data_IF_681376869630
#
_entry.id   IF_681376869630
#
_cell.length_a   1.000
_cell.length_b   1.000
_cell.length_c   1.000
_cell.angle_alpha   90.00
_cell.angle_beta   90.00
_cell.angle_gamma   90.00
#
_symmetry.space_group_name_H-M   'P 1'
#
loop_
_entity.id
_entity.type
_entity.pdbx_description
1 polymer ?
#
# COMPACT_ATOMS: atom_id res chain seq x y z
N UNK A 1 -23.15 -6.17 -6.44
CA UNK A 1 -22.53 -7.25 -7.83
C UNK A 1 -22.99 -6.98 -9.03
N UNK A 2 -22.30 -6.17 -9.15
CA UNK A 2 -21.56 -5.28 -10.72
C UNK A 2 -21.45 -6.41 -11.54
N UNK A 3 -20.79 -7.41 -11.50
CA UNK A 3 -20.83 -8.77 -12.13
C UNK A 3 -21.43 -9.92 -12.87
N UNK A 4 -22.74 -9.53 -11.91
CA UNK A 4 -23.66 -10.90 -11.99
C UNK A 4 -23.73 -11.11 -13.77
N UNK A 5 -23.38 -11.85 -14.13
CA UNK A 5 -22.91 -12.74 -15.61
C UNK A 5 -24.88 -13.38 -15.39
N UNK A 6 -25.47 -13.02 -16.38
CA UNK A 6 -26.32 -13.36 -16.92
C UNK A 6 -26.02 -14.12 -18.23
N UNK A 7 -25.95 -15.52 -18.21
CA UNK A 7 -25.59 -16.40 -19.74
C UNK A 7 -26.24 -15.69 -20.88
N UNK A 8 -25.43 -14.96 -21.88
CA UNK A 8 -26.36 -14.85 -23.37
C UNK A 8 -25.90 -15.81 -23.90
N UNK A 9 -27.49 -16.07 -24.52
CA UNK A 9 -27.81 -17.72 -24.74
C UNK A 9 -26.81 -18.70 -25.47
N UNK A 10 -26.92 -19.61 -24.99
CA UNK A 10 -26.03 -21.19 -25.38
C UNK A 10 -24.94 -20.75 -26.76
N UNK A 11 -24.15 -20.81 -27.10
CA UNK A 11 -23.24 -20.59 -27.98
C UNK A 11 -23.41 -22.58 -28.72
N UNK A 12 -23.51 -22.65 -29.39
CA UNK A 12 -23.22 -24.09 -29.91
C UNK A 12 -22.23 -24.76 -29.52
N UNK A 13 -22.24 -25.81 -29.13
CA UNK A 13 -21.17 -27.01 -28.42
C UNK A 13 -20.38 -26.58 -29.55
N UNK A 14 -18.65 -26.34 -28.79
CA UNK A 14 -17.50 -26.49 -29.61
C UNK A 14 -17.47 -28.16 -30.26
N UNK A 15 -16.75 -28.24 -31.73
CA UNK A 15 -16.68 -29.19 -32.13
C UNK A 15 -15.61 -29.67 -31.45
N UNK A 16 -15.08 -31.53 -30.67
CA UNK A 16 -14.37 -31.74 -30.63
C UNK A 16 -12.99 -31.37 -30.98
N UNK A 17 -12.61 -30.81 -29.99
CA UNK A 17 -10.96 -30.36 -30.28
C UNK A 17 -9.88 -31.99 -31.72
N UNK A 18 -9.27 -31.20 -32.63
CA UNK A 18 -8.78 -32.07 -33.01
C UNK A 18 -7.49 -32.62 -32.68
N UNK A 19 -6.84 -33.41 -32.57
CA UNK A 19 -5.47 -33.95 -31.86
C UNK A 19 -4.52 -32.67 -32.05
N UNK A 20 -4.31 -32.22 -32.97
CA UNK A 20 -3.77 -31.13 -33.29
C UNK A 20 -3.93 -30.06 -32.54
N UNK A 21 -4.87 -29.48 -32.25
CA UNK A 21 -5.57 -28.57 -31.83
C UNK A 21 -5.55 -28.67 -30.22
N UNK A 22 -5.66 -30.20 -29.35
CA UNK A 22 -5.48 -30.24 -28.33
C UNK A 22 -3.93 -30.04 -27.76
N UNK A 23 -2.82 -30.67 -28.47
CA UNK A 23 -1.38 -30.77 -28.40
C UNK A 23 -0.92 -29.03 -28.49
N UNK A 24 -1.67 -28.04 -29.46
CA UNK A 24 -1.23 -26.57 -28.96
C UNK A 24 -1.79 -25.90 -27.68
N UNK A 25 -2.94 -26.25 -27.49
CA UNK A 25 -3.67 -26.02 -26.28
C UNK A 25 -2.85 -26.38 -24.83
N UNK A 26 -2.34 -27.71 -24.91
CA UNK A 26 -1.33 -27.93 -23.87
C UNK A 26 -0.18 -27.40 -23.59
N UNK A 27 0.50 -27.10 -25.01
CA UNK A 27 1.43 -25.89 -25.20
C UNK A 27 1.25 -24.81 -24.56
N UNK A 28 0.22 -24.26 -25.12
CA UNK A 28 -0.02 -22.80 -24.91
C UNK A 28 -0.58 -22.84 -22.80
N UNK A 29 -1.26 -23.67 -22.05
CA UNK A 29 -1.03 -24.07 -20.69
C UNK A 29 0.13 -23.71 -20.23
N UNK A 30 1.69 -24.72 -20.76
CA UNK A 30 2.67 -25.35 -20.37
C UNK A 30 3.81 -23.26 -20.82
N UNK A 31 3.36 -22.62 -21.71
CA UNK A 31 3.99 -21.19 -21.66
C UNK A 31 3.31 -20.21 -20.74
N UNK A 32 1.98 -20.51 -20.50
CA UNK A 32 1.46 -19.55 -19.21
C UNK A 32 2.26 -19.59 -17.98
N UNK A 33 2.14 -21.18 -17.27
CA UNK A 33 3.29 -21.56 -16.55
C UNK A 33 4.37 -21.03 -16.07
N UNK A 34 4.99 -20.95 -17.74
CA UNK A 34 6.32 -20.34 -17.86
C UNK A 34 6.29 -18.92 -18.05
N UNK A 35 5.66 -17.86 -18.30
CA UNK A 35 5.32 -16.53 -18.36
C UNK A 35 5.70 -16.02 -19.77
N UNK A 36 5.70 -17.38 -20.63
CA UNK A 36 5.94 -16.99 -21.86
C UNK A 36 4.88 -16.41 -22.94
N UNK A 37 4.46 -15.29 -22.48
CA UNK A 37 2.99 -14.61 -22.93
C UNK A 37 2.87 -14.75 -24.52
N UNK A 38 3.78 -14.12 -25.49
CA UNK A 38 3.83 -14.25 -26.73
C UNK A 38 3.13 -15.51 -27.41
N UNK A 39 3.97 -16.23 -26.75
CA UNK A 39 4.24 -18.15 -27.60
C UNK A 39 3.02 -18.10 -26.71
N UNK A 40 2.13 -18.32 -25.90
CA UNK A 40 1.07 -18.72 -25.29
C UNK A 40 -0.04 -17.69 -25.90
N UNK A 41 -0.33 -16.43 -26.38
CA UNK A 41 -0.94 -16.04 -27.38
C UNK A 41 -1.08 -16.61 -28.93
N UNK A 42 0.30 -17.13 -29.24
CA UNK A 42 0.17 -17.37 -30.16
C UNK A 42 -0.42 -18.66 -30.67
N UNK A 43 -0.36 -19.46 -30.02
CA UNK A 43 -0.69 -20.99 -30.00
C UNK A 43 -2.40 -20.51 -29.43
N UNK A 44 -2.93 -20.37 -28.57
CA UNK A 44 -4.31 -19.94 -28.27
C UNK A 44 -4.98 -19.57 -29.71
N UNK A 45 -4.30 -18.36 -30.12
CA UNK A 45 -5.14 -18.03 -31.39
C UNK A 45 -5.39 -18.74 -32.71
N UNK A 46 -3.71 -19.79 -32.59
CA UNK A 46 -3.67 -20.59 -33.74
C UNK A 46 -5.10 -21.89 -33.23
N UNK A 47 -5.48 -22.34 -32.21
CA UNK A 47 -6.55 -23.37 -31.85
C UNK A 47 -8.00 -22.74 -32.06
N UNK A 48 -8.29 -21.02 -31.71
CA UNK A 48 -9.00 -20.80 -31.88
C UNK A 48 -9.06 -20.54 -33.65
N UNK A 49 -8.31 -20.77 -34.21
CA UNK A 49 -8.71 -20.38 -36.07
C UNK A 49 -9.29 -22.20 -36.13
N UNK A 50 -8.77 -23.02 -35.90
CA UNK A 50 -9.62 -24.32 -36.04
C UNK A 50 -10.69 -24.89 -35.23
N UNK A 51 -10.40 -24.21 -33.79
CA UNK A 51 -11.88 -24.54 -33.06
C UNK A 51 -12.17 -23.40 -32.68
N UNK A 52 -13.40 -22.43 -33.33
CA UNK A 52 -14.03 -21.28 -33.03
C UNK A 52 -14.48 -21.33 -31.89
N UNK A 53 -14.48 -20.72 -30.98
CA UNK A 53 -14.65 -20.30 -29.41
C UNK A 53 -14.31 -21.59 -28.12
N UNK A 54 -13.45 -22.06 -28.81
CA UNK A 54 -13.00 -23.26 -27.55
C UNK A 54 -12.59 -22.46 -26.70
N UNK A 55 -12.85 -23.15 -25.10
CA UNK A 55 -12.76 -22.59 -24.28
C UNK A 55 -11.56 -21.93 -23.38
N UNK A 56 -10.98 -23.38 -23.30
CA UNK A 56 -9.18 -24.00 -23.30
C UNK A 56 -8.38 -22.36 -23.82
N UNK A 57 -8.85 -22.37 -25.10
CA UNK A 57 -8.21 -20.60 -25.72
C UNK A 57 -8.77 -19.46 -25.29
N UNK A 58 -9.47 -19.25 -25.21
CA UNK A 58 -10.51 -17.81 -24.70
C UNK A 58 -10.06 -17.96 -23.43
N UNK A 59 -10.28 -18.92 -22.47
CA UNK A 59 -9.82 -19.21 -21.04
C UNK A 59 -7.88 -18.16 -21.03
N UNK A 60 -6.90 -18.98 -22.14
CA UNK A 60 -5.62 -18.50 -22.32
C UNK A 60 -5.64 -16.80 -22.23
N UNK A 61 -6.42 -16.44 -23.53
CA UNK A 61 -6.78 -14.87 -24.13
C UNK A 61 -7.29 -14.53 -22.72
N UNK A 62 -7.93 -14.44 -21.95
CA UNK A 62 -8.47 -14.18 -20.53
C UNK A 62 -7.26 -14.14 -19.42
N UNK A 63 -6.48 -15.08 -19.51
CA UNK A 63 -5.56 -14.90 -18.68
C UNK A 63 -4.74 -13.25 -19.09
N UNK A 64 -3.96 -13.94 -20.51
CA UNK A 64 -3.07 -12.76 -21.12
C UNK A 64 -3.61 -11.12 -21.02
N UNK A 65 -5.57 -11.17 -20.93
CA UNK A 65 -5.67 -10.08 -20.70
C UNK A 65 -5.41 -9.34 -19.23
N UNK A 66 -5.21 -10.75 -17.93
CA UNK A 66 -4.96 -10.21 -16.86
C UNK A 66 -3.51 -9.57 -16.40
N UNK A 67 -3.06 -10.15 -17.32
CA UNK A 67 -1.13 -10.01 -17.51
C UNK A 67 -0.86 -9.10 -18.09
N UNK A 68 -2.18 -8.38 -18.88
CA UNK A 68 -1.64 -6.79 -19.14
C UNK A 68 -2.61 -5.79 -18.50
N UNK A 69 -2.92 -6.01 -17.25
CA UNK A 69 -3.54 -5.22 -16.49
C UNK A 69 -5.63 -4.92 -16.77
N UNK A 70 -5.63 -5.43 -18.09
CA UNK A 70 -6.77 -5.45 -18.71
C UNK A 70 -8.02 -6.15 -17.99
N UNK A 71 -8.18 -5.93 -16.61
CA UNK A 71 -9.07 -6.88 -15.28
C UNK A 71 -10.13 -7.32 -15.74
N UNK A 72 -11.26 -5.81 -16.66
CA UNK A 72 -12.61 -5.95 -17.26
C UNK A 72 -12.67 -7.19 -17.95
N UNK A 73 -11.99 -6.95 -18.99
CA UNK A 73 -11.91 -8.00 -20.53
C UNK A 73 -11.30 -9.63 -19.98
N UNK A 74 -9.97 -9.77 -18.78
CA UNK A 74 -10.02 -10.42 -18.36
C UNK A 74 -11.11 -11.04 -17.35
N UNK A 75 -11.66 -10.61 -16.60
CA UNK A 75 -13.31 -11.15 -15.85
C UNK A 75 -13.85 -11.29 -17.07
N UNK A 76 -14.52 -11.09 -17.83
CA UNK A 76 -15.17 -11.59 -18.87
C UNK A 76 -15.24 -12.31 -19.41
N UNK A 77 -13.76 -12.65 -20.24
CA UNK A 77 -13.51 -13.83 -21.08
C UNK A 77 -13.18 -15.29 -19.94
N UNK A 78 -12.58 -15.08 -18.85
CA UNK A 78 -11.95 -16.02 -18.09
C UNK A 78 -13.79 -16.82 -17.42
N UNK A 79 -14.40 -15.85 -17.24
CA UNK A 79 -15.65 -16.54 -16.90
C UNK A 79 -16.48 -17.08 -17.42
N UNK A 80 -17.01 -16.33 -18.74
CA UNK A 80 -17.05 -17.04 -20.23
C UNK A 80 -16.66 -18.76 -20.38
N UNK A 81 -14.99 -18.79 -20.28
CA UNK A 81 -14.31 -20.28 -20.77
C UNK A 81 -14.93 -20.70 -19.50
N UNK A 82 -15.01 -20.28 -18.04
CA UNK A 82 -15.08 -21.69 -16.92
C UNK A 82 -16.69 -21.48 -17.25
N UNK A 83 -17.48 -21.21 -17.47
CA UNK A 83 -18.48 -21.68 -17.74
C UNK A 83 -18.81 -22.20 -18.88
N UNK A 84 -18.42 -22.38 -19.87
CA UNK A 84 -18.13 -23.27 -21.05
C UNK A 84 -17.35 -24.61 -20.90
N UNK A 85 -16.99 -24.83 -19.87
CA UNK A 85 -16.27 -25.95 -18.80
C UNK A 85 -14.42 -25.96 -19.24
N UNK A 86 -14.03 -24.97 -19.06
CA UNK A 86 -12.85 -24.37 -18.91
C UNK A 86 -12.55 -25.28 -17.77
N UNK A 87 -11.73 -25.98 -17.42
CA UNK A 87 -11.39 -26.30 -15.82
C UNK A 87 -9.38 -26.24 -16.18
N UNK A 88 -9.12 -25.22 -15.80
CA UNK A 88 -7.86 -25.06 -15.24
C UNK A 88 -7.48 -24.03 -14.29
N UNK A 89 -6.60 -24.64 -12.85
CA UNK A 89 -6.22 -23.99 -11.99
C UNK A 89 -5.62 -22.55 -12.04
N UNK A 90 -4.91 -22.14 -13.14
CA UNK A 90 -4.55 -20.79 -13.75
C UNK A 90 -5.82 -20.09 -13.79
N UNK A 91 -6.76 -20.45 -14.69
CA UNK A 91 -7.75 -19.45 -14.81
C UNK A 91 -8.76 -19.11 -13.60
N UNK A 92 -9.01 -20.32 -12.89
CA UNK A 92 -9.36 -19.72 -11.43
C UNK A 92 -8.42 -18.47 -10.67
N UNK A 93 -7.17 -19.37 -10.43
CA UNK A 93 -6.30 -17.82 -9.81
C UNK A 93 -5.80 -16.66 -10.62
N UNK A 94 -6.19 -16.56 -11.90
CA UNK A 94 -6.05 -15.03 -12.86
C UNK A 94 -7.41 -14.71 -12.53
N UNK A 95 -8.47 -15.38 -12.47
CA UNK A 95 -9.76 -14.99 -12.51
C UNK A 95 -9.65 -14.13 -11.17
N UNK A 96 -9.30 -14.92 -10.04
CA UNK A 96 -9.60 -14.37 -8.63
C UNK A 96 -8.77 -13.06 -8.08
N UNK A 97 -7.68 -13.20 -8.89
CA UNK A 97 -6.60 -11.58 -9.42
C UNK A 97 -7.71 -10.31 -9.50
N UNK A 98 -7.80 -10.82 -10.98
CA UNK A 98 -8.49 -9.77 -11.41
C UNK A 98 -9.57 -9.17 -10.64
N UNK A 99 -10.65 -10.00 -10.09
CA UNK A 99 -11.59 -9.91 -9.20
C UNK A 99 -11.17 -8.82 -7.97
N UNK A 100 -10.20 -9.68 -7.40
CA UNK A 100 -9.36 -9.05 -6.46
C UNK A 100 -8.86 -7.47 -6.57
N UNK A 101 -7.96 -7.18 -7.56
CA UNK A 101 -8.07 -5.59 -7.89
C UNK A 101 -8.82 -4.88 -8.38
N UNK A 102 -10.60 -5.49 -8.89
CA UNK A 102 -11.66 -4.68 -8.83
C UNK A 102 -12.08 -4.40 -7.93
N UNK A 103 -11.61 -5.12 -6.59
CA UNK A 103 -12.65 -5.06 -5.26
C UNK A 103 -13.32 -5.86 -4.78
N UNK A 104 -13.91 -6.88 -6.20
CA UNK A 104 -14.90 -8.04 -6.10
C UNK A 104 -14.25 -9.53 -5.12
N UNK A 105 -13.01 -8.43 -3.87
CA UNK A 105 -12.62 -9.82 -2.79
C UNK A 105 -13.43 -11.23 -2.61
N UNK A 106 -14.87 -11.11 -2.59
CA UNK A 106 -15.60 -12.39 -2.18
C UNK A 106 -15.67 -13.13 -3.07
N UNK A 107 -16.13 -12.64 -4.55
CA UNK A 107 -16.19 -13.60 -5.42
C UNK A 107 -14.50 -13.95 -6.24
N UNK A 108 -13.35 -13.28 -5.64
CA UNK A 108 -12.14 -13.67 -6.05
C UNK A 108 -11.95 -15.02 -4.64
N UNK A 109 -12.11 -14.45 -3.31
CA UNK A 109 -12.16 -15.75 -2.33
C UNK A 109 -12.68 -16.87 -3.01
N UNK A 110 -13.73 -17.16 -3.96
CA UNK A 110 -15.15 -18.53 -4.79
C UNK A 110 -13.95 -18.77 -5.79
N UNK A 111 -13.21 -17.89 -6.69
CA UNK A 111 -12.52 -18.47 -7.63
C UNK A 111 -11.34 -18.61 -6.73
N UNK A 112 -10.66 -18.54 -5.89
CA UNK A 112 -9.17 -19.13 -5.18
C UNK A 112 -9.77 -20.98 -4.89
N UNK A 113 -10.78 -20.78 -4.25
CA UNK A 113 -11.45 -21.96 -3.70
C UNK A 113 -12.07 -23.01 -4.90
N UNK A 114 -12.15 -22.95 -5.87
CA UNK A 114 -12.28 -23.31 -7.02
C UNK A 114 -11.25 -23.71 -7.70
N UNK A 115 -10.09 -22.82 -7.93
CA UNK A 115 -9.13 -23.23 -8.34
C UNK A 115 -7.68 -24.45 -7.91
N UNK A 116 -8.05 -24.51 -6.38
CA UNK A 116 -7.57 -25.11 -4.81
C UNK A 116 -8.22 -26.35 -5.56
N UNK A 117 -9.58 -26.35 -5.66
CA UNK A 117 -9.59 -27.95 -5.39
C UNK A 117 -9.55 -28.63 -6.77
N UNK A 118 -9.23 -27.95 -7.82
CA UNK A 118 -8.64 -28.54 -8.80
C UNK A 118 -7.15 -28.99 -8.75
N UNK A 119 -6.28 -27.88 -8.09
CA UNK A 119 -4.88 -28.47 -7.74
C UNK A 119 -4.64 -27.72 -6.50
N UNK A 120 -4.73 -28.41 -5.16
CA UNK A 120 -3.83 -27.93 -4.13
C UNK A 120 -2.75 -27.77 -3.80
N UNK A 121 -1.78 -28.19 -5.42
CA UNK A 121 -0.13 -27.88 -4.88
C UNK A 121 -0.06 -26.43 -5.70
N UNK A 122 -0.68 -25.76 -6.07
CA UNK A 122 -0.39 -24.35 -6.70
C UNK A 122 0.10 -23.36 -5.09
N UNK A 123 1.35 -23.08 -5.34
CA UNK A 123 2.01 -22.25 -3.92
C UNK A 123 1.57 -20.72 -4.30
N UNK A 124 1.15 -20.21 -5.83
CA UNK A 124 0.93 -19.29 -6.11
C UNK A 124 -0.41 -18.83 -5.69
N UNK A 125 -1.16 -19.94 -6.37
CA UNK A 125 -3.01 -19.71 -6.01
C UNK A 125 -3.57 -19.97 -4.21
N UNK A 126 -2.52 -20.92 -3.29
CA UNK A 126 -2.30 -20.27 -2.26
C UNK A 126 -2.04 -19.29 -1.31
N UNK A 127 -0.99 -18.28 -1.70
CA UNK A 127 -0.42 -16.88 -1.64
C UNK A 127 -1.51 -16.20 -1.78
N UNK A 128 -2.54 -16.55 -3.13
CA UNK A 128 -3.21 -15.03 -3.56
C UNK A 128 -4.36 -15.48 -2.91
N UNK A 129 -4.92 -16.38 -2.39
CA UNK A 129 -5.64 -16.71 -1.47
C UNK A 129 -5.53 -16.20 0.23
N UNK A 130 -4.34 -16.04 0.32
CA UNK A 130 -3.98 -15.56 1.58
C UNK A 130 -3.70 -13.76 1.44
N UNK A 131 -3.69 -13.06 0.57
CA UNK A 131 -3.26 -11.56 0.32
C UNK A 131 -4.87 -11.22 0.11
N UNK A 132 -6.29 -11.83 -0.67
CA UNK A 132 -7.36 -12.16 -0.22
C UNK A 132 -8.00 -11.61 0.88
N UNK A 133 -7.90 -13.21 1.68
CA UNK A 133 -8.16 -13.22 3.04
C UNK A 133 -8.01 -11.61 4.20
N UNK A 134 -6.33 -11.38 3.99
CA UNK A 134 -5.84 -10.27 4.68
C UNK A 134 -6.77 -9.45 4.09
N UNK A 135 -7.52 -8.70 2.87
CA UNK A 135 -7.85 -7.66 2.37
C UNK A 135 -9.04 -7.49 3.19
N UNK A 136 -9.69 -8.87 3.34
CA UNK A 136 -11.03 -9.21 4.22
C UNK A 136 -10.63 -8.70 5.85
N UNK A 137 -9.64 -8.55 6.13
CA UNK A 137 -9.27 -8.62 7.80
C UNK A 137 -9.35 -10.26 8.08
N UNK A 138 -9.70 -11.17 7.48
CA UNK A 138 -9.06 -12.51 8.22
C UNK A 138 -8.04 -13.27 8.44
N UNK A 139 -7.20 -12.84 9.64
CA UNK A 139 -5.91 -12.91 9.72
C UNK A 139 -5.49 -14.21 10.01
N UNK A 140 -6.39 -14.84 10.91
CA UNK A 140 -6.09 -16.14 11.27
C UNK A 140 -5.81 -17.03 9.66
N UNK A 141 -7.05 -16.53 8.94
CA UNK A 141 -6.94 -17.89 7.77
C UNK A 141 -6.49 -17.41 6.56
N UNK A 142 -5.77 -16.21 6.88
CA UNK A 142 -4.66 -15.52 5.76
C UNK A 142 -3.49 -16.17 6.48
N UNK A 143 -3.33 -16.28 7.45
CA UNK A 143 -1.69 -16.65 7.93
C UNK A 143 -1.59 -18.12 7.32
N UNK A 144 -2.88 -18.96 7.82
CA UNK A 144 -2.40 -20.65 7.48
C UNK A 144 -2.21 -20.51 5.80
N UNK A 145 -2.96 -19.90 5.05
CA UNK A 145 -2.99 -20.33 3.36
C UNK A 145 -1.31 -19.39 2.92
N UNK A 146 -0.66 -18.01 3.91
CA UNK A 146 0.59 -17.74 3.43
C UNK A 146 1.71 -19.00 3.70
N UNK A 147 1.25 -19.90 5.75
CA UNK A 147 2.48 -21.01 5.60
C UNK A 147 1.99 -21.74 4.57
N UNK A 148 1.01 -22.34 3.71
CA UNK A 148 0.58 -23.49 3.41
C UNK A 148 1.71 -23.02 1.87
N UNK A 149 1.09 -22.00 1.33
CA UNK A 149 2.36 -21.55 0.37
C UNK A 149 3.57 -21.63 0.64
N UNK A 150 4.57 -21.54 1.21
CA UNK A 150 5.64 -21.83 2.07
C UNK A 150 5.90 -23.46 1.94
N UNK A 151 4.72 -24.42 2.77
CA UNK A 151 5.20 -25.52 2.54
C UNK A 151 4.92 -25.71 1.45
N UNK A 152 4.48 -25.45 0.17
CA UNK A 152 4.34 -25.81 -1.22
C UNK A 152 5.85 -25.48 -1.66
N UNK A 153 6.21 -24.31 -1.45
CA UNK A 153 8.29 -23.79 -2.10
C UNK A 153 7.90 -22.73 -0.83
N UNK A 154 8.80 -23.55 -0.27
CA UNK A 154 10.29 -23.02 0.41
C UNK A 154 10.89 -22.16 -0.38
N UNK A 155 10.93 -20.80 0.77
CA UNK A 155 11.17 -19.29 0.06
C UNK A 155 10.48 -18.55 -0.78
N UNK A 156 10.06 -18.71 -0.71
CA UNK A 156 8.74 -18.06 -2.19
C UNK A 156 8.51 -17.12 -1.67
N UNK A 157 8.92 -16.01 -2.40
CA UNK A 157 8.99 -14.78 -1.72
C UNK A 157 7.55 -13.58 -1.31
N UNK A 158 6.85 -13.73 -2.40
CA UNK A 158 5.66 -13.03 -2.05
C UNK A 158 4.85 -13.88 -0.19
N UNK A 159 4.71 -14.70 -0.62
CA UNK A 159 4.35 -15.55 1.45
C UNK A 159 4.83 -15.37 2.17
N UNK A 160 6.22 -15.06 2.36
CA UNK A 160 7.12 -14.72 3.34
C UNK A 160 6.84 -13.35 3.53
N UNK A 161 6.68 -12.43 2.33
CA UNK A 161 6.14 -11.10 2.74
C UNK A 161 5.11 -11.01 3.33
N UNK A 162 4.23 -11.75 2.97
CA UNK A 162 2.47 -11.43 3.17
C UNK A 162 2.41 -12.24 5.14
N UNK A 163 3.10 -12.97 4.87
CA UNK A 163 3.82 -13.56 6.54
C UNK A 163 4.53 -12.43 7.35
N UNK A 164 5.42 -11.80 6.62
CA UNK A 164 6.27 -10.40 7.33
C UNK A 164 4.93 -9.20 7.77
N UNK A 165 4.20 -9.23 6.99
CA UNK A 165 3.25 -7.82 6.92
C UNK A 165 2.00 -8.49 8.06
N UNK A 166 1.70 -9.73 7.83
CA UNK A 166 0.71 -10.16 9.43
C UNK A 166 1.05 -10.20 10.58
N UNK A 167 2.83 -10.27 10.68
CA UNK A 167 3.65 -10.41 11.80
C UNK A 167 3.97 -9.17 12.13
N UNK A 168 4.02 -7.83 11.42
CA UNK A 168 4.15 -6.60 11.65
C UNK A 168 3.02 -6.32 12.55
N UNK A 169 1.65 -6.74 11.77
CA UNK A 169 0.40 -6.38 12.31
C UNK A 169 -0.20 -6.83 13.49
N UNK A 170 0.73 -7.80 13.90
CA UNK A 170 0.07 -8.57 14.80
C UNK A 170 0.86 -7.82 16.26
N UNK A 171 2.12 -6.85 16.18
CA UNK A 171 3.29 -7.09 16.74
C UNK A 171 4.09 -7.65 17.41
N UNK A 172 4.30 -8.86 16.14
CA UNK A 172 5.80 -9.83 16.48
C UNK A 172 6.47 -9.21 15.77
N UNK A 173 7.18 -8.00 15.94
CA UNK A 173 7.98 -7.48 14.61
C UNK A 173 9.10 -7.91 14.52
N UNK A 174 9.95 -8.94 15.23
CA UNK A 174 11.41 -9.54 15.17
C UNK A 174 10.64 -10.14 14.08
N UNK A 175 9.74 -11.21 13.81
CA UNK A 175 9.36 -12.26 12.60
C UNK A 175 9.07 -10.92 11.12
N UNK A 176 7.95 -10.05 11.95
CA UNK A 176 7.97 -9.02 11.04
C UNK A 176 8.56 -8.74 9.73
N UNK A 177 9.83 -8.09 10.67
CA UNK A 177 10.86 -7.66 9.75
C UNK A 177 11.43 -8.28 9.21
N UNK A 178 11.38 -9.71 9.51
CA UNK A 178 12.77 -10.68 8.61
C UNK A 178 11.60 -11.20 7.49
N UNK A 179 10.31 -11.74 7.63
CA UNK A 179 9.41 -11.76 6.58
C UNK A 179 9.61 -10.26 5.52
N UNK A 180 9.43 -8.88 6.12
CA UNK A 180 9.53 -8.00 4.86
C UNK A 180 10.50 -7.49 3.73
N UNK A 181 11.85 -8.11 4.50
CA UNK A 181 13.12 -8.19 3.42
C UNK A 181 12.63 -8.65 2.41
N UNK A 182 11.56 -10.21 2.61
CA UNK A 182 11.28 -10.86 1.42
C UNK A 182 11.05 -9.59 -0.02
N UNK A 183 10.56 -8.60 0.57
CA UNK A 183 10.22 -7.46 -0.75
C UNK A 183 11.30 -7.51 -1.65
N UNK A 184 12.46 -7.60 -1.50
CA UNK A 184 13.54 -7.24 -2.27
C UNK A 184 13.82 -8.97 -3.28
N UNK A 185 13.59 -9.55 -2.68
CA UNK A 185 13.18 -10.66 -3.80
C UNK A 185 11.73 -11.25 -4.54
N UNK A 186 11.41 -9.59 -5.18
CA UNK A 186 9.62 -10.06 -5.84
C UNK A 186 10.18 -9.22 -7.35
N UNK A 187 9.62 -10.18 -8.07
CA UNK A 187 9.91 -9.40 -9.48
C UNK A 187 9.71 -8.04 -9.44
N UNK A 188 10.18 -7.07 -10.23
CA UNK A 188 10.48 -5.69 -10.25
C UNK A 188 10.53 -5.05 -9.19
N UNK A 189 10.77 -5.49 -7.84
CA UNK A 189 11.40 -4.81 -7.07
C UNK A 189 13.20 -5.15 -6.49
N UNK A 190 13.76 -4.00 -7.22
CA UNK A 190 15.18 -4.21 -7.53
C UNK A 190 15.86 -3.80 -6.63
N UNK A 191 16.85 -3.79 -5.37
CA UNK A 191 17.64 -3.25 -4.35
C UNK A 191 18.37 -2.73 -5.55
N UNK A 192 18.44 -1.03 -5.24
CA UNK A 192 19.94 -0.08 -6.09
C UNK A 192 20.83 -0.83 -5.88
N UNK A 193 21.64 -0.92 -7.10
CA UNK A 193 23.36 -2.05 -7.17
C UNK A 193 23.97 -0.53 -6.84
N UNK A 194 24.88 0.09 -6.22
CA UNK A 194 25.96 1.21 -6.48
C UNK A 194 27.13 0.69 -5.97
N UNK A 195 27.59 -0.21 -6.25
CA UNK A 195 28.52 -1.13 -6.68
C UNK A 195 29.46 -0.86 -5.03
N UNK A 196 28.60 -0.66 -3.83
CA UNK A 196 29.29 -0.50 -2.37
C UNK A 196 28.50 -1.58 -1.67
N UNK A 197 29.33 -1.65 -0.76
CA UNK A 197 28.63 -3.10 0.66
C UNK A 197 27.17 -2.57 1.14
N UNK A 198 26.23 -3.75 1.01
CA UNK A 198 25.05 -3.05 2.03
C UNK A 198 25.37 -3.38 3.39
N UNK A 199 25.08 -1.70 4.40
CA UNK A 199 25.74 -2.13 5.86
C UNK A 199 24.57 -2.74 6.47
N UNK A 200 25.22 -3.75 7.33
CA UNK A 200 24.77 -4.91 8.45
C UNK A 200 24.28 -4.38 10.09
N UNK A 201 23.73 -2.83 9.85
CA UNK A 201 23.90 -2.67 11.20
C UNK A 201 24.72 -2.39 12.42
N UNK A 202 25.66 -3.01 11.78
CA UNK A 202 26.93 -2.25 13.64
C UNK A 202 27.74 -1.21 13.16
N UNK A 203 28.12 -0.53 14.72
CA UNK A 203 28.62 0.66 14.74
C UNK A 203 30.02 0.43 13.68
N UNK A 204 30.14 1.61 12.95
CA UNK A 204 31.49 1.31 11.86
C UNK A 204 31.88 2.77 11.51
N UNK A 205 32.49 3.16 12.80
CA UNK A 205 32.74 4.81 13.02
C UNK A 205 33.94 5.30 11.95
N UNK A 206 33.47 6.59 11.47
CA UNK A 206 34.12 7.22 10.77
C UNK A 206 33.55 6.68 8.68
N UNK A 207 32.81 5.91 8.57
CA UNK A 207 32.48 5.51 7.35
C UNK A 207 31.16 6.11 6.90
N UNK A 208 30.84 6.17 5.69
CA UNK A 208 29.87 7.04 5.12
C UNK A 208 28.92 6.01 4.71
N UNK A 209 27.67 6.17 5.33
CA UNK A 209 26.42 5.34 5.02
C UNK A 209 25.63 6.45 4.10
N UNK A 210 25.43 5.62 3.10
CA UNK A 210 23.96 6.42 2.10
C UNK A 210 22.81 5.24 2.52
N UNK A 211 21.98 6.07 2.97
CA UNK A 211 20.52 5.70 3.66
C UNK A 211 19.47 6.36 2.25
N UNK A 212 18.25 5.39 1.81
CA UNK A 212 17.13 5.47 0.74
C UNK A 212 16.05 5.14 0.78
N UNK A 213 15.48 5.46 0.29
CA UNK A 213 13.82 5.00 0.52
C UNK A 213 13.97 4.16 -1.03
N UNK A 214 12.80 3.31 -0.52
CA UNK A 214 12.47 2.12 -1.07
C UNK A 214 10.73 1.45 -1.17
N UNK A 215 9.88 3.04 -0.53
CA UNK A 215 8.81 3.30 -0.69
C UNK A 215 8.70 4.46 -0.85
N UNK A 216 7.00 4.78 -0.02
CA UNK A 216 6.56 5.78 -0.67
C UNK A 216 6.81 7.34 0.77
N UNK A 217 6.03 8.17 0.29
CA UNK A 217 6.79 9.41 0.98
C UNK A 217 6.37 9.21 2.54
N UNK A 218 5.53 8.72 2.73
CA UNK A 218 5.07 8.33 4.53
C UNK A 218 6.07 7.35 4.97
N UNK A 219 6.35 6.67 4.31
CA UNK A 219 7.59 5.33 4.90
C UNK A 219 9.05 6.40 4.80
N UNK A 220 9.29 7.18 4.41
CA UNK A 220 10.77 8.28 4.38
C UNK A 220 10.63 8.95 5.56
N UNK A 221 9.17 9.21 5.70
CA UNK A 221 9.06 10.01 6.94
C UNK A 221 8.81 9.25 8.21
N UNK A 222 8.47 8.06 8.38
CA UNK A 222 8.27 6.92 9.15
C UNK A 222 9.08 6.53 9.73
N UNK A 223 10.21 6.03 8.59
CA UNK A 223 11.58 5.79 9.00
C UNK A 223 12.73 6.54 9.38
N UNK A 224 12.90 7.95 8.76
CA UNK A 224 13.45 9.30 9.22
C UNK A 224 13.94 9.28 10.38
N UNK A 225 13.19 8.43 11.96
CA UNK A 225 13.57 8.44 12.96
C UNK A 225 14.82 7.65 13.30
N UNK A 226 15.13 7.07 12.20
CA UNK A 226 15.88 5.88 12.85
C UNK A 226 17.43 6.85 12.21
N UNK A 227 17.39 7.94 11.49
CA UNK A 227 19.05 8.26 10.96
C UNK A 227 19.72 9.02 12.32
N UNK A 228 19.04 9.80 13.57
CA UNK A 228 19.72 10.00 14.57
C UNK A 228 20.74 9.22 15.56
N UNK A 229 19.55 8.28 15.36
CA UNK A 229 20.31 6.60 15.85
C UNK A 229 21.20 6.11 15.45
N UNK A 230 21.32 5.86 13.65
CA UNK A 230 22.24 5.48 13.26
C UNK A 230 23.65 6.71 13.22
N UNK A 231 23.45 7.87 13.18
CA UNK A 231 24.59 8.75 13.39
C UNK A 231 25.33 8.91 14.73
N UNK A 232 24.48 8.54 15.59
CA UNK A 232 24.92 8.16 17.10
C UNK A 232 25.78 7.19 17.48
N UNK A 233 25.66 6.17 16.10
CA UNK A 233 26.77 4.61 16.00
C UNK A 233 28.26 5.45 15.50
N UNK A 234 28.31 6.41 15.34
CA UNK A 234 29.50 6.91 14.51
C UNK A 234 29.38 6.94 13.03
N UNK A 235 28.57 7.01 12.43
CA UNK A 235 28.44 6.38 11.11
C UNK A 235 28.06 8.50 10.48
N UNK A 236 28.79 8.92 9.29
CA UNK A 236 28.36 9.72 8.37
C UNK A 236 27.41 9.63 7.61
N UNK A 237 26.19 10.23 7.96
CA UNK A 237 24.78 9.42 7.41
C UNK A 237 24.40 10.62 6.19
N UNK A 238 24.29 9.62 4.87
CA UNK A 238 24.00 10.50 3.84
C UNK A 238 22.57 10.04 3.72
N UNK A 239 21.41 10.69 3.24
CA UNK A 239 20.54 10.68 3.17
C UNK A 239 19.92 10.83 1.40
N UNK A 240 19.30 9.72 0.93
CA UNK A 240 18.20 10.15 -0.27
C UNK A 240 17.03 10.17 -0.03
N UNK A 241 16.60 11.24 -0.24
CA UNK A 241 15.03 11.37 -0.35
C UNK A 241 14.26 12.19 -1.44
N UNK A 242 12.85 11.53 -1.56
CA UNK A 242 12.24 12.24 -2.40
C UNK A 242 11.88 13.87 -2.88
N UNK A 243 11.68 14.45 -3.62
CA UNK A 243 12.19 15.53 -3.63
C UNK A 243 11.54 16.57 -2.80
N UNK A 244 9.88 16.61 -2.73
CA UNK A 244 9.13 16.84 -2.02
C UNK A 244 9.55 17.16 -0.80
N UNK A 245 9.61 15.71 0.07
CA UNK A 245 10.71 15.52 1.49
C UNK A 245 11.81 16.30 1.68
N UNK A 246 12.72 16.89 0.99
CA UNK A 246 13.72 17.27 0.99
C UNK A 246 13.99 18.51 1.98
N UNK A 247 13.18 19.38 1.87
CA UNK A 247 12.70 20.74 3.17
C UNK A 247 12.69 19.98 4.62
N UNK A 248 11.49 19.20 4.65
CA UNK A 248 11.27 18.79 5.89
C UNK A 248 12.46 17.94 6.55
N UNK A 249 12.98 17.21 5.82
CA UNK A 249 14.33 16.37 5.96
C UNK A 249 15.47 16.90 6.57
N UNK A 250 15.78 18.34 5.89
CA UNK A 250 16.64 19.33 6.48
C UNK A 250 16.62 19.57 7.83
N UNK A 251 15.48 19.23 9.10
CA UNK A 251 15.33 19.88 9.96
C UNK A 251 15.79 18.30 10.69
N UNK A 252 16.13 16.99 10.23
CA UNK A 252 16.47 16.33 10.66
C UNK A 252 17.79 16.10 11.19
N UNK A 253 18.03 15.66 12.69
CA UNK A 253 19.17 15.82 12.95
C UNK A 253 20.11 14.43 12.51
N UNK A 254 21.54 14.48 12.37
CA UNK A 254 22.19 13.42 12.48
C UNK A 254 22.06 12.97 10.75
N UNK A 255 21.62 13.46 9.56
CA UNK A 255 22.06 13.49 8.43
C UNK A 255 23.20 14.95 7.95
N UNK A 256 24.23 14.28 7.59
CA UNK A 256 25.06 15.20 7.23
C UNK A 256 25.00 15.77 5.94
N UNK A 257 24.24 15.01 4.94
CA UNK A 257 23.87 15.45 3.81
C UNK A 257 22.64 14.97 3.10
N UNK A 258 22.28 16.08 2.64
CA UNK A 258 20.71 15.05 1.81
C UNK A 258 20.75 15.52 0.44
N UNK A 259 19.96 14.42 -0.49
CA UNK A 259 20.00 14.70 -2.37
C UNK A 259 19.04 13.78 -2.58
N UNK A 260 18.59 13.92 -3.33
CA UNK A 260 17.38 13.82 -4.52
C UNK A 260 17.68 12.64 -5.48
N UNK A 261 16.51 11.84 -5.92
CA UNK A 261 17.06 11.43 -7.47
C UNK A 261 17.61 11.52 -8.72
N UNK A 262 18.39 11.65 -9.03
CA UNK A 262 18.95 12.19 -10.15
C UNK A 262 20.49 13.37 -9.92
N UNK A 263 20.13 13.59 -9.24
CA UNK A 263 21.69 14.21 -8.22
C UNK A 263 22.76 13.36 -8.35
N UNK A 264 24.29 14.27 -8.09
CA UNK A 264 25.08 13.19 -8.00
C UNK A 264 25.62 12.99 -6.25
N UNK A 265 25.81 11.55 -6.06
CA UNK A 265 25.65 11.14 -4.73
C UNK A 265 27.34 11.57 -4.19
N UNK A 266 27.37 11.84 -3.02
CA UNK A 266 28.86 12.09 -2.72
C UNK A 266 29.16 10.41 -2.56
N UNK A 267 30.56 10.41 -1.87
CA UNK A 267 31.76 9.75 -1.75
C UNK A 267 30.93 8.64 -0.36
N UNK A 268 30.47 7.11 -0.35
CA UNK A 268 30.36 6.26 0.61
C UNK A 268 30.58 5.24 0.50
N UNK A 269 30.58 4.27 1.47
CA UNK A 269 31.32 3.46 2.43
C UNK A 269 30.20 2.00 1.86
N UNK A 270 29.32 2.52 2.86
CA UNK A 270 27.90 1.45 3.09
C UNK A 270 26.65 2.11 2.82
N UNK A 271 25.79 1.44 1.98
CA UNK A 271 24.33 1.64 2.00
C UNK A 271 23.27 0.88 2.67
N UNK A 272 22.16 1.33 3.00
CA UNK A 272 20.82 0.75 3.17
C UNK A 272 19.58 1.45 2.79
N UNK A 273 18.36 0.41 3.01
CA UNK A 273 16.81 1.24 2.90
C UNK A 273 16.72 1.70 4.14
N UNK A 274 15.64 2.52 4.30
CA UNK A 274 15.03 3.21 5.37
C UNK A 274 14.09 2.12 5.98
N UNK A 275 13.42 1.40 5.46
CA UNK A 275 12.83 0.62 5.46
C UNK A 275 13.32 -0.61 6.25
N UNK A 276 14.68 -0.63 6.49
CA UNK A 276 15.15 -1.84 6.53
C UNK A 276 15.90 -1.56 7.73
N UNK A 277 15.63 -0.44 8.06
CA UNK A 277 16.61 -0.33 9.55
C UNK A 277 16.20 -0.50 10.77
N UNK A 278 14.62 -1.01 11.12
CA UNK A 278 14.40 -1.71 12.14
C UNK A 278 14.41 -3.09 12.48
N UNK A 279 14.57 -3.83 11.44
CA UNK A 279 15.43 -4.95 11.21
C UNK A 279 17.29 -4.97 11.68
N UNK A 280 17.28 -3.61 11.27
CA UNK A 280 19.53 -3.73 11.46
C UNK A 280 19.37 -3.11 12.69
N UNK A 281 18.81 -2.36 13.11
CA UNK A 281 18.77 -1.90 14.28
C UNK A 281 18.13 -2.97 15.47
N UNK A 282 17.35 -3.85 15.18
CA UNK A 282 17.20 -5.12 16.08
C UNK A 282 15.43 -4.14 16.71
N UNK A 283 14.54 -3.17 16.43
CA UNK A 283 13.65 -3.19 16.70
C UNK A 283 12.52 -4.25 16.75
N UNK A 284 12.67 -5.00 18.09
CA UNK A 284 12.16 -6.18 17.59
C UNK A 284 10.66 -6.64 18.43
N UNK A 285 10.48 -5.56 19.58
CA UNK A 285 9.22 -5.26 19.97
C UNK A 285 9.02 -3.78 20.23
N UNK A 286 7.29 -3.50 20.12
CA UNK A 286 6.59 -2.54 20.25
C UNK A 286 7.43 -1.71 21.12
N UNK A 287 7.72 -1.97 22.23
CA UNK A 287 8.42 -1.09 23.22
C UNK A 287 9.77 -0.60 22.33
N UNK A 288 10.27 -0.99 21.71
CA UNK A 288 11.68 -0.75 21.09
C UNK A 288 11.78 0.49 19.68
N UNK A 289 10.07 0.67 19.61
CA UNK A 289 10.26 1.35 18.56
C UNK A 289 10.49 2.80 19.17
N UNK A 290 11.84 3.51 18.19
CA UNK A 290 12.22 4.86 19.44
C UNK A 290 11.19 5.96 18.62
N UNK A 291 11.48 6.29 20.11
CA UNK A 291 10.73 7.58 19.95
C UNK A 291 11.11 8.64 21.23
N UNK A 292 11.58 9.85 20.40
CA UNK A 292 12.61 10.70 21.94
C UNK A 292 11.83 11.97 21.71
N UNK A 293 10.76 11.96 21.09
CA UNK A 293 10.16 13.68 21.03
C UNK A 293 9.83 13.70 19.35
N UNK A 294 9.76 14.61 19.08
CA UNK A 294 9.44 15.16 17.41
C UNK A 294 10.57 15.01 16.51
N UNK A 295 10.71 14.53 15.53
CA UNK A 295 12.22 14.25 14.89
C UNK A 295 12.22 14.92 13.20
N UNK A 296 11.42 16.28 13.12
CA UNK A 296 11.15 16.41 11.75
C UNK A 296 9.84 17.83 12.55
N UNK A 297 10.03 18.97 11.84
CA UNK A 297 9.90 19.97 12.14
C UNK A 297 9.77 21.36 10.63
N UNK A 298 9.34 22.33 11.35
CA UNK A 298 9.18 23.73 10.23
C UNK A 298 10.16 24.00 9.86
N UNK A 299 10.84 23.89 8.07
CA UNK A 299 11.95 24.11 7.75
C UNK A 299 12.35 26.02 7.77
N UNK A 300 13.43 26.43 7.64
CA UNK A 300 13.84 27.91 7.95
C UNK A 300 12.56 28.52 6.66
N UNK A 301 12.66 27.81 5.41
CA UNK A 301 12.08 28.45 4.31
C UNK A 301 10.93 27.36 4.01
N UNK A 302 9.64 28.70 3.92
CA UNK A 302 8.38 27.49 3.07
C UNK A 302 8.00 28.97 2.37
N UNK A 303 8.06 28.49 1.08
CA UNK A 303 7.53 29.11 0.32
C UNK A 303 6.65 30.10 0.27
N UNK A 304 5.44 29.46 0.78
CA UNK A 304 3.97 29.68 0.85
C UNK A 304 3.43 30.34 1.87
N UNK A 305 4.78 30.94 2.85
CA UNK A 305 4.42 31.12 4.38
C UNK A 305 3.24 32.26 4.70
N UNK A 306 3.46 33.71 4.04
CA UNK A 306 2.62 34.62 3.74
C UNK A 306 1.20 34.00 3.88
N UNK A 307 0.80 33.83 2.74
CA UNK A 307 -0.63 33.16 1.87
C UNK A 307 -0.96 32.26 3.33
N UNK A 308 -0.43 31.35 3.64
CA UNK A 308 -0.68 30.33 4.70
C UNK A 308 -0.91 30.95 5.98
N UNK A 309 0.18 32.18 6.59
CA UNK A 309 -0.39 32.70 7.87
C UNK A 309 -1.55 33.82 7.44
N UNK A 310 -1.83 34.48 6.47
CA UNK A 310 -3.00 34.86 6.00
C UNK A 310 -4.32 34.00 6.07
N UNK A 311 -4.36 32.91 5.58
CA UNK A 311 -5.65 32.23 5.59
C UNK A 311 -5.56 31.30 6.97
N UNK A 312 -4.81 31.26 7.63
CA UNK A 312 -4.89 30.68 8.92
C UNK A 312 -5.22 31.40 9.95
N UNK A 313 -4.91 32.83 9.98
CA UNK A 313 -5.19 34.37 10.67
C UNK A 313 -6.69 34.37 10.93
N UNK A 314 -7.16 33.88 10.22
CA UNK A 314 -8.78 34.73 9.75
C UNK A 314 -9.74 34.04 10.60
N UNK A 315 -9.18 32.71 11.20
CA UNK A 315 -10.34 31.75 11.37
C UNK A 315 -10.06 31.74 12.98
N UNK A 316 -12.01 31.85 13.45
CA UNK A 316 -11.92 31.84 14.91
C UNK A 316 -11.70 30.50 15.37
N UNK A 317 -11.56 30.57 16.52
CA UNK A 317 -11.53 29.16 17.15
C UNK A 317 -10.82 28.26 17.24
N UNK A 318 -11.18 26.93 17.17
CA UNK A 318 -10.22 25.51 17.52
C UNK A 318 -9.54 25.52 15.86
N UNK A 319 -8.89 25.68 15.13
CA UNK A 319 -7.65 24.83 14.41
C UNK A 319 -8.41 23.83 13.96
N UNK A 320 -8.80 22.55 13.06
CA UNK A 320 -8.82 21.28 12.64
C UNK A 320 -8.35 21.17 11.15
N UNK A 321 -7.12 20.84 10.92
CA UNK A 321 -7.07 20.39 9.69
C UNK A 321 -7.59 18.74 9.11
N UNK A 322 -7.48 18.55 7.81
CA UNK A 322 -8.78 17.33 7.06
C UNK A 322 -7.93 16.71 6.06
N UNK A 323 -7.68 15.66 6.02
CA UNK A 323 -7.19 14.75 5.18
C UNK A 323 -7.96 13.67 5.23
N UNK A 324 -8.97 13.56 4.11
CA UNK A 324 -10.20 12.44 4.00
C UNK A 324 -9.61 11.32 2.71
N UNK A 325 -8.22 11.97 1.78
CA UNK A 325 -8.71 10.78 0.88
C UNK A 325 -6.79 10.73 0.65
N UNK A 326 -6.61 9.35 0.34
CA UNK A 326 -4.91 8.67 0.02
C UNK A 326 -4.60 9.47 -1.48
N UNK A 327 -3.33 8.80 -1.98
CA UNK A 327 -3.07 9.09 -3.38
C UNK A 327 -4.04 8.59 -4.30
N UNK A 328 -4.65 8.52 -4.97
CA UNK A 328 -5.41 7.34 -5.90
C UNK A 328 -4.65 6.77 -6.96
N UNK A 329 -3.35 6.79 -7.33
CA UNK A 329 -2.54 6.05 -8.23
C UNK A 329 -2.13 4.50 -7.01
N UNK A 330 -2.46 4.39 -5.28
CA UNK A 330 -2.01 3.62 -4.52
C UNK A 330 -3.64 2.77 -4.75
N UNK A 331 -2.90 1.09 -4.89
CA UNK A 331 -3.63 0.29 -5.33
C UNK A 331 -4.76 0.40 -3.79
N UNK A 332 -4.82 0.49 -3.16
CA UNK A 332 -5.82 0.47 -1.72
C UNK A 332 -6.39 1.92 -1.31
N UNK A 333 -6.44 2.82 -2.48
CA UNK A 333 -7.25 3.97 -1.92
C UNK A 333 -8.35 4.38 -1.83
N UNK A 334 -8.86 3.65 -2.85
CA UNK A 334 -10.21 3.17 -2.84
C UNK A 334 -10.86 2.54 -1.51
N UNK A 335 -10.27 1.66 -0.35
CA UNK A 335 -10.47 1.16 0.48
C UNK A 335 -10.53 2.39 1.88
N UNK A 336 -9.27 3.27 1.60
CA UNK A 336 -8.72 3.99 2.91
C UNK A 336 -9.43 5.98 2.93
N UNK A 337 -10.01 6.14 1.35
CA UNK A 337 -10.62 7.25 1.72
C UNK A 337 -11.75 7.23 1.94
N UNK A 338 -12.23 8.43 2.58
CA UNK A 338 -13.60 8.48 3.56
C UNK A 338 -14.44 9.52 2.29
N UNK A 339 -15.47 9.05 2.46
CA UNK A 339 -16.48 9.48 0.68
C UNK A 339 -16.86 11.09 1.56
N UNK A 340 -17.08 11.69 0.88
CA UNK A 340 -17.38 13.49 1.38
C UNK A 340 -19.02 13.72 2.04
N UNK A 341 -19.76 12.51 1.75
CA UNK A 341 -21.25 12.51 2.17
C UNK A 341 -20.95 11.84 3.95
N UNK A 342 -20.46 10.90 4.17
CA UNK A 342 -19.95 10.44 5.48
C UNK A 342 -19.05 11.41 6.35
N UNK A 343 -18.56 12.52 5.59
CA UNK A 343 -17.93 13.46 6.54
C UNK A 343 -18.95 14.70 7.08
N UNK A 344 -19.78 14.52 6.29
CA UNK A 344 -20.66 16.17 6.41
C UNK A 344 -21.74 15.67 7.71
N UNK A 345 -21.56 14.68 8.72
CA UNK A 345 -21.79 14.73 9.93
C UNK A 345 -20.83 15.70 10.76
N UNK A 346 -19.34 15.90 10.41
CA UNK A 346 -18.46 17.24 10.94
C UNK A 346 -18.80 18.49 10.93
N UNK A 347 -20.51 18.75 9.76
CA UNK A 347 -20.41 19.83 9.87
C UNK A 347 -21.43 20.55 10.93
N UNK A 348 -20.92 22.06 10.96
CA UNK A 348 -21.82 22.81 12.23
C UNK A 348 -21.41 22.82 13.48
N UNK A 349 -20.21 22.61 13.66
CA UNK A 349 -19.30 22.24 15.32
C UNK A 349 -19.15 23.40 15.35
N UNK A 350 -19.69 23.67 16.95
CA UNK A 350 -19.18 25.46 17.31
C UNK A 350 -18.04 25.28 17.65
N UNK A 351 -17.14 26.77 17.36
CA UNK A 351 -15.67 26.89 17.97
C UNK A 351 -14.88 26.00 16.83
N UNK A 352 -15.02 25.49 15.99
CA UNK A 352 -14.03 25.25 15.33
C UNK A 352 -14.45 25.60 13.77
N UNK A 353 -12.94 26.05 13.19
CA UNK A 353 -12.76 26.31 12.07
C UNK A 353 -12.28 24.90 11.16
N UNK A 354 -12.35 25.11 9.99
CA UNK A 354 -11.84 23.69 9.29
C UNK A 354 -11.07 24.05 7.89
N UNK A 355 -9.85 23.32 7.90
CA UNK A 355 -9.19 23.51 6.84
C UNK A 355 -8.88 22.31 6.27
N UNK A 356 -8.61 22.64 5.00
CA UNK A 356 -8.35 21.27 4.08
C UNK A 356 -7.26 21.36 3.74
N UNK A 357 -6.36 20.09 3.59
CA UNK A 357 -5.05 19.99 3.51
C UNK A 357 -5.06 18.94 2.11
N UNK A 358 -6.12 18.55 1.59
CA UNK A 358 -6.19 17.60 0.50
C UNK A 358 -5.47 18.20 -0.79
N UNK A 359 -4.66 17.93 -1.13
CA UNK A 359 -4.88 18.16 -2.71
C UNK A 359 -5.76 17.30 -3.41
N UNK A 360 -5.54 18.16 -4.72
CA UNK A 360 -6.83 17.56 -6.00
C UNK A 360 -8.16 17.03 -4.80
N UNK A 361 -8.62 18.43 -4.52
CA UNK A 361 -10.42 17.93 -4.21
C UNK A 361 -11.12 18.56 -4.73
N UNK A 362 -10.79 18.90 -6.06
CA UNK A 362 -11.40 18.84 -7.29
C UNK A 362 -12.17 19.95 -7.31
N UNK A 363 -12.19 21.35 -6.38
CA UNK A 363 -13.21 22.25 -6.05
C UNK A 363 -14.20 22.03 -5.32
N UNK A 364 -14.32 20.48 -4.17
CA UNK A 364 -15.67 20.11 -3.92
C UNK A 364 -14.77 19.79 -2.08
N UNK A 365 -14.93 21.07 -1.23
CA UNK A 365 -14.87 20.49 -0.22
C UNK A 365 -16.13 20.13 0.46
N UNK A 366 -15.76 18.77 1.63
CA UNK A 366 -16.91 18.32 2.14
C UNK A 366 -17.65 19.07 3.23
N UNK A 367 -16.54 19.82 4.06
CA UNK A 367 -17.72 21.13 4.93
C UNK A 367 -18.12 22.38 4.25
N UNK A 368 -19.44 22.80 4.64
CA UNK A 368 -19.39 24.01 4.71
C UNK A 368 -18.48 25.00 4.91
N UNK A 369 -17.99 26.04 4.73
CA UNK A 369 -17.23 27.11 5.32
C UNK A 369 -15.49 26.30 5.80
N UNK A 370 -15.28 25.36 4.79
CA UNK A 370 -13.98 24.96 5.39
C UNK A 370 -13.41 26.14 4.06
N UNK A 371 -12.06 26.22 4.85
CA UNK A 371 -10.68 27.13 4.32
C UNK A 371 -10.23 25.46 3.14
N UNK A 372 -9.91 26.27 2.06
CA UNK A 372 -8.83 25.66 1.58
C UNK A 372 -7.43 25.98 0.92
N UNK A 373 -6.48 24.97 2.34
CA UNK A 373 -4.96 25.23 1.96
C UNK A 373 -4.73 24.82 0.94
N UNK A 374 -5.22 24.03 0.13
CA UNK A 374 -4.58 23.26 -1.18
C UNK A 374 -3.46 24.19 -2.15
N UNK A 375 -3.94 25.17 -2.24
CA UNK A 375 -2.93 26.46 -3.48
C UNK A 375 -2.32 26.87 -2.98
N UNK A 376 -1.91 26.23 -1.81
CA UNK A 376 -0.55 26.89 -0.88
C UNK A 376 0.46 26.25 -0.31
N UNK A 377 -0.23 24.50 -1.04
CA UNK A 377 0.92 23.40 -0.51
C UNK A 377 1.35 22.94 -1.12
N UNK A 378 2.82 23.66 -2.09
CA UNK A 378 3.31 23.47 -3.09
C UNK A 378 4.42 22.30 -2.79
N UNK A 379 5.30 22.34 -1.50
CA UNK A 379 5.59 20.80 -0.99
C UNK A 379 5.48 20.80 0.69
N UNK A 380 6.48 19.66 0.99
CA UNK A 380 5.88 19.26 2.64
C UNK A 380 6.64 20.79 3.75
N UNK A 381 7.01 21.61 3.26
CA UNK A 381 7.63 23.12 3.94
C UNK A 381 6.32 23.80 4.29
N UNK A 382 5.53 23.65 3.23
CA UNK A 382 4.40 24.00 3.28
C UNK A 382 3.28 23.43 4.06
N UNK A 383 3.14 22.18 4.03
CA UNK A 383 2.65 21.26 4.46
C UNK A 383 3.02 21.36 6.30
N UNK A 384 4.13 21.25 6.35
CA UNK A 384 4.72 21.34 7.87
C UNK A 384 4.33 22.66 8.72
N UNK A 385 4.58 24.08 7.51
CA UNK A 385 4.05 24.96 7.91
C UNK A 385 2.32 24.83 9.01
N UNK A 386 1.65 24.79 8.24
CA UNK A 386 0.19 24.47 7.81
C UNK A 386 -0.12 23.69 9.25
N UNK A 387 0.89 22.53 9.24
CA UNK A 387 0.44 21.70 10.49
C UNK A 387 0.94 22.02 12.12
N UNK A 388 2.09 22.66 11.75
CA UNK A 388 2.23 23.83 13.34
C UNK A 388 1.77 24.73 13.75
N UNK A 389 0.08 25.22 12.54
CA UNK A 389 -0.53 26.16 13.03
C UNK A 389 -1.79 25.56 13.21
N UNK A 390 -2.05 24.46 13.17
CA UNK A 390 -3.42 23.98 13.36
C UNK A 390 -3.07 23.21 14.63
N UNK A 391 -4.69 23.26 15.74
CA UNK A 391 -4.52 22.44 17.23
C UNK A 391 -4.42 20.91 16.96
N UNK A 392 -5.10 20.37 15.69
CA UNK A 392 -5.54 18.70 15.53
C UNK A 392 -5.56 18.71 13.92
N UNK A 393 -5.02 17.65 13.52
CA UNK A 393 -5.41 17.04 12.58
C UNK A 393 -6.11 15.66 11.94
N UNK A 394 -7.23 15.87 11.35
CA UNK A 394 -7.96 15.13 10.89
C UNK A 394 -7.70 14.15 9.81
N UNK A 395 -7.29 13.15 10.17
CA UNK A 395 -6.69 12.35 8.69
C UNK A 395 -7.26 10.64 8.44
N UNK A 396 -7.06 10.21 7.11
CA UNK A 396 -6.51 9.11 6.46
C UNK A 396 -5.09 8.80 6.26
N UNK A 397 -4.92 7.54 6.50
CA UNK A 397 -3.54 7.06 6.55
C UNK A 397 -3.19 7.55 5.22
N UNK A 398 -2.17 8.61 5.18
CA UNK A 398 -1.89 9.46 3.99
C UNK A 398 -0.10 10.10 4.86
N UNK A 399 0.30 10.45 3.76
CA UNK A 399 2.16 10.94 3.97
C UNK A 399 1.77 12.23 4.98
N UNK A 400 0.82 13.22 4.65
CA UNK A 400 0.54 14.25 5.75
C UNK A 400 0.11 13.48 7.18
N UNK A 401 -0.47 12.57 7.80
CA UNK A 401 -0.49 11.94 8.79
C UNK A 401 0.94 11.49 9.25
N UNK A 402 1.88 11.27 8.37
CA UNK A 402 3.15 10.67 8.51
C UNK A 402 4.10 11.88 9.22
N UNK A 403 3.96 12.89 8.22
CA UNK A 403 4.61 14.15 8.81
C UNK A 403 4.10 14.84 10.25
N UNK A 404 2.47 14.96 10.57
CA UNK A 404 2.11 15.34 11.61
C UNK A 404 2.86 14.87 12.96
N UNK A 405 2.70 13.24 12.59
CA UNK A 405 3.33 12.52 13.59
C UNK A 405 4.35 12.88 13.75
N UNK A 406 5.50 12.75 12.96
CA UNK A 406 6.65 13.29 13.20
C UNK A 406 7.69 14.69 13.37
N UNK A 407 6.31 15.00 13.62
CA UNK A 407 6.10 16.88 14.42
C UNK A 407 5.91 16.80 15.53
N UNK A 408 5.27 15.48 16.10
CA UNK A 408 4.50 14.98 17.16
C UNK A 408 3.19 16.03 17.26
N UNK A 409 2.65 16.29 16.25
CA UNK A 409 1.21 17.02 15.81
C UNK A 409 0.15 15.68 16.36
N UNK A 410 -1.11 16.20 17.61
CA UNK A 410 -1.75 15.51 17.96
C UNK A 410 -3.11 15.20 16.38
N UNK A 411 -3.41 13.51 15.92
CA UNK A 411 -3.78 13.43 15.24
C UNK A 411 -5.19 12.59 15.32
N UNK A 412 -6.08 12.64 15.12
CA UNK A 412 -6.68 11.85 14.91
C UNK A 412 -7.48 10.84 13.45
N UNK A 413 -6.61 9.69 13.45
CA UNK A 413 -6.46 9.24 12.14
C UNK A 413 -7.51 8.15 12.28
N UNK A 414 -8.12 8.50 10.88
CA UNK A 414 -9.52 7.12 9.97
C UNK A 414 -8.73 6.23 9.54
N UNK A 415 -9.03 5.30 9.98
CA UNK A 415 -8.28 3.55 9.19
C UNK A 415 -9.86 2.76 9.22
N UNK A 416 -9.94 2.43 7.71
CA UNK A 416 -10.53 1.69 7.77
C UNK A 416 -10.12 0.56 8.42
N UNK A 417 -11.10 -0.84 8.17
CA UNK A 417 -10.79 -2.31 8.88
C UNK A 417 -9.42 -2.75 8.59
N UNK A 418 -9.29 -3.23 7.34
CA UNK A 418 -7.84 -3.50 7.23
C UNK A 418 -6.83 -2.74 7.02
N UNK A 419 -6.71 -1.96 7.76
CA UNK A 419 -5.66 -0.53 7.97
C UNK A 419 -4.08 -1.67 7.56
N UNK A 420 -2.91 -0.35 7.14
CA UNK A 420 -1.90 -1.01 7.07
C UNK A 420 -1.53 -1.36 8.28
N UNK A 421 -0.35 -2.39 8.22
CA UNK A 421 0.54 -3.03 9.16
C UNK A 421 1.01 -1.90 10.23
N UNK A 422 1.23 -0.94 10.30
CA UNK A 422 1.89 0.50 11.07
C UNK A 422 0.81 0.29 12.31
N UNK A 423 -0.75 0.26 11.35
CA UNK A 423 -1.42 0.88 12.91
C UNK A 423 -1.77 -0.22 13.87
N UNK A 424 -1.52 -1.57 13.60
CA UNK A 424 -1.96 -2.96 14.47
C UNK A 424 -2.96 -3.22 14.23
N UNK A 425 -3.29 -4.12 14.82
CA UNK A 425 -4.79 -5.23 14.69
C UNK A 425 -6.48 -4.08 15.27
N UNK A 426 -5.42 -4.01 16.63
CA UNK A 426 -6.90 -3.67 17.70
C UNK A 426 -6.46 -1.96 18.45
N UNK A 427 -5.46 -1.74 18.24
CA UNK A 427 -4.94 -0.63 19.12
C UNK A 427 -5.77 0.81 18.40
N UNK A 428 -5.96 1.34 19.71
CA UNK A 428 -6.65 3.06 19.72
C UNK A 428 -5.50 4.27 19.98
N UNK A 429 -4.48 3.57 19.65
CA UNK A 429 -2.88 4.62 20.04
C UNK A 429 -1.95 4.05 18.57
N UNK A 430 -0.84 4.74 19.15
CA UNK A 430 0.13 4.57 17.99
C UNK A 430 1.48 4.62 18.49
N UNK A 431 2.04 3.17 18.48
CA UNK A 431 3.35 3.41 19.02
C UNK A 431 5.11 4.29 18.35
N UNK A 432 4.04 4.23 17.21
CA UNK A 432 5.02 5.06 16.28
C UNK A 432 4.91 6.57 16.50
N UNK A 433 3.91 6.72 16.62
CA UNK A 433 3.60 8.25 16.61
C UNK A 433 2.40 8.15 18.04
N UNK A 434 3.01 8.73 19.66
CA UNK A 434 2.20 8.97 20.59
C UNK A 434 0.94 10.17 20.41
N UNK A 435 1.18 10.72 19.62
CA UNK A 435 0.31 12.19 19.32
C UNK A 435 -1.31 11.40 18.75
N UNK A 436 -1.41 10.21 18.35
CA UNK A 436 -2.15 9.40 17.06
C UNK A 436 -3.35 9.06 18.17
N UNK A 437 -4.71 9.41 17.64
CA UNK A 437 -5.31 8.49 18.28
C UNK A 437 -6.19 7.77 16.39
N UNK A 438 -6.36 6.17 16.91
CA UNK A 438 -5.97 5.32 15.96
C UNK A 438 -7.94 5.43 16.00
N UNK A 439 -8.81 6.17 14.71
CA UNK A 439 -10.38 5.70 14.61
C UNK A 439 -10.49 4.56 13.48
N UNK A 440 -10.68 3.57 13.96
CA UNK A 440 -11.20 2.32 13.03
C UNK A 440 -12.64 2.09 12.61
N UNK A 441 -12.75 1.34 11.68
CA UNK A 441 -14.05 1.14 11.08
C UNK A 441 -14.30 -0.53 11.72
N UNK A 442 -15.12 -0.48 12.11
CA UNK A 442 -15.96 -1.66 12.94
C UNK A 442 -16.30 -2.69 11.63
N UNK A 443 -16.37 -2.36 10.54
CA UNK A 443 -17.04 -2.88 9.72
C UNK A 443 -16.46 -2.28 8.12
N UNK A 444 -16.24 -3.14 7.51
CA UNK A 444 -15.81 -2.62 5.85
C UNK A 444 -16.60 -1.85 5.24
N UNK A 445 -16.19 -0.15 5.28
CA UNK A 445 -16.90 0.41 4.46
C UNK A 445 -17.55 1.31 5.17
N UNK A 446 -18.00 0.75 6.48
CA UNK A 446 -18.67 1.62 7.43
C UNK A 446 -17.45 3.01 7.99
N UNK A 447 -17.96 4.24 7.61
CA UNK A 447 -17.03 5.46 8.05
C UNK A 447 -17.54 6.00 8.78
N UNK A 448 -19.67 5.60 8.87
CA UNK A 448 -20.41 6.52 10.13
C UNK A 448 -19.22 6.69 11.77
N UNK A 449 -19.26 5.27 12.28
CA UNK A 449 -18.55 5.11 13.38
C UNK A 449 -17.02 5.91 13.53
N UNK A 450 -16.04 6.11 13.08
CA UNK A 450 -14.77 6.44 12.86
C UNK A 450 -15.30 8.25 12.88
N UNK A 451 -16.14 8.49 11.85
CA UNK A 451 -16.81 9.98 11.92
C UNK A 451 -17.45 10.57 12.90
N UNK A 452 -17.74 9.65 13.39
CA UNK A 452 -19.37 9.99 14.74
C UNK A 452 -18.39 9.84 15.73
N UNK A 453 -16.76 8.87 16.07
CA UNK A 453 -15.94 9.53 17.05
C UNK A 453 -14.82 10.62 16.82
N UNK A 454 -14.78 10.96 15.79
CA UNK A 454 -13.95 12.53 15.80
C UNK A 454 -14.84 13.57 15.92
N UNK A 455 -16.11 13.43 15.82
CA UNK A 455 -17.20 14.61 16.66
C UNK A 455 -17.06 14.71 17.68
N UNK A 456 -17.57 13.86 18.36
CA UNK A 456 -17.35 13.02 19.74
C UNK A 456 -16.02 14.03 20.95
N UNK A 457 -15.37 13.70 20.02
CA UNK A 457 -13.80 14.49 20.69
C UNK A 457 -13.80 15.66 20.29
N UNK A 458 -14.22 16.19 19.29
CA UNK A 458 -14.44 17.90 19.02
C UNK A 458 -15.03 18.72 19.90
N UNK A 459 -16.80 17.75 20.34
CA UNK A 459 -17.52 18.44 20.83
C UNK A 459 -17.07 18.34 22.61
N UNK A 460 -16.18 17.68 23.02
CA UNK A 460 -16.18 17.80 24.49
C UNK A 460 -15.02 18.59 24.54
#
# INVERSE_FOLDING_TARGET
>A
MKYAYAPKGRKPRPQPATSAAAGMLQAAEQMVQHGNWPQAETLARKVLREVPGHPGAEGILGILAVEKDDFPTGIQVLTGAIADGYRSPAAYRYLGYALKQMGEVDAALEAYRRGWELDSRDPALANNFASALMVKARWTEARTWALRALDLKPGYPDARLNLGLLDLQAGDLQKGWEGYEARWDLPGFRRPNFGRSLWGGSATRGKHLLLYPDQGLGDTLMFARYVPRVAAMGLAVHLLGQKELLPVLATLEGALSLHTHGEQLPEFDLHASLPSLPRLLKTTTVEAIPWSGPYLGVPARVPHRVELDAALASAPGRKVGLVWRGNRAHGHDAYRSVPAEALAALAGLPGITWFSLQLEAEGRLPLPGMVDLAPFLGDFADTAHALEALDLLVSVDSSVAHLAGAMGRPVLLLLHRNADWRWFLERTDSPWYPGHTLLRQARYGDWAGPVAAVRERLAG
#
